data_IF_500822685610
#
_entry.id   IF_500822685610
#
_cell.length_a   1.000
_cell.length_b   1.000
_cell.length_c   1.000
_cell.angle_alpha   90.00
_cell.angle_beta   90.00
_cell.angle_gamma   90.00
#
_symmetry.space_group_name_H-M   'P 1'
#
loop_
_entity.id
_entity.type
_entity.pdbx_description
1 polymer ?
#
# COMPACT_ATOMS: atom_id res chain seq x y z
N UNK A 1 -6.29 32.78 5.77
CA UNK A 1 -7.03 32.37 5.00
C UNK A 1 -5.94 32.00 3.56
N UNK A 2 -6.09 30.98 4.12
CA UNK A 2 -5.10 30.18 2.82
C UNK A 2 -5.97 28.61 2.48
N UNK A 3 -6.17 28.49 1.46
CA UNK A 3 -6.85 27.60 1.05
C UNK A 3 -7.11 26.24 1.28
N UNK A 4 -7.35 25.59 1.92
CA UNK A 4 -7.05 23.66 2.00
C UNK A 4 -7.78 22.94 0.79
N UNK A 5 -7.24 22.96 0.07
CA UNK A 5 -7.46 21.62 -1.12
C UNK A 5 -7.37 20.19 -0.25
N UNK A 6 -8.70 19.95 0.13
CA UNK A 6 -8.82 18.25 0.73
C UNK A 6 -8.84 17.71 -0.27
N UNK A 7 -7.97 16.56 -0.32
CA UNK A 7 -7.83 15.37 -1.43
C UNK A 7 -9.34 14.76 -0.62
N UNK A 8 -10.57 14.50 -1.32
CA UNK A 8 -11.60 13.88 -0.75
C UNK A 8 -11.63 12.04 -1.08
N UNK A 9 -11.36 11.40 -0.32
CA UNK A 9 -11.39 10.16 -0.37
C UNK A 9 -12.73 9.82 -1.20
N UNK A 10 -13.14 9.47 -2.04
CA UNK A 10 -14.40 9.04 -2.48
C UNK A 10 -14.40 7.55 -2.56
N UNK A 11 -14.78 6.92 -1.82
CA UNK A 11 -15.63 5.34 -1.65
C UNK A 11 -16.13 5.09 -3.29
N UNK A 12 -16.40 5.00 -4.20
CA UNK A 12 -16.61 5.18 -5.14
C UNK A 12 -17.71 3.86 -5.40
N UNK A 13 -18.41 2.85 -5.21
CA UNK A 13 -18.49 2.05 -5.64
C UNK A 13 -18.34 2.08 -7.44
N UNK A 14 -17.43 1.37 -7.64
CA UNK A 14 -17.81 0.97 -9.65
C UNK A 14 -18.65 0.48 -9.54
N UNK A 15 -20.10 0.76 -10.03
CA UNK A 15 -20.91 0.25 -11.10
C UNK A 15 -20.35 -0.40 -12.62
N UNK A 16 -20.24 -1.62 -12.77
CA UNK A 16 -20.13 -2.68 -13.86
C UNK A 16 -21.25 -1.44 -14.76
N UNK A 17 -20.60 -0.76 -16.02
CA UNK A 17 -21.47 -0.46 -17.24
C UNK A 17 -20.91 -1.59 -18.15
N UNK A 18 -21.84 -2.29 -18.06
CA UNK A 18 -21.54 -3.51 -19.58
C UNK A 18 -20.79 -2.43 -21.30
N UNK A 19 -20.02 -2.53 -21.68
CA UNK A 19 -19.56 -2.00 -22.83
C UNK A 19 -20.11 -2.90 -23.97
N UNK A 20 -22.00 -3.01 -24.68
CA UNK A 20 -22.13 -3.77 -25.52
C UNK A 20 -20.94 -2.72 -26.67
N UNK A 21 -21.11 -3.57 -27.40
CA UNK A 21 -20.02 -3.71 -28.95
C UNK A 21 -20.55 -2.76 -29.65
N UNK A 22 -19.44 -2.32 -30.59
CA UNK A 22 -19.71 -2.04 -32.56
C UNK A 22 -18.43 -1.57 -32.55
N UNK A 23 -17.80 -2.51 -33.30
CA UNK A 23 -16.44 -2.72 -34.35
C UNK A 23 -17.21 -2.54 -35.33
N UNK A 24 -17.33 -1.96 -36.30
CA UNK A 24 -17.63 -1.80 -37.50
C UNK A 24 -16.67 -0.59 -38.42
N UNK A 25 -15.25 -1.10 -38.01
CA UNK A 25 -14.73 -0.23 -39.62
C UNK A 25 -14.45 -1.08 -40.00
N UNK A 26 -14.99 -1.27 -41.61
CA UNK A 26 -14.73 -2.01 -43.05
C UNK A 26 -13.13 -1.59 -43.55
N UNK A 27 -12.09 -2.40 -43.08
CA UNK A 27 -11.07 -1.98 -43.98
C UNK A 27 -11.10 -3.18 -45.17
N UNK A 28 -11.57 -2.35 -46.54
CA UNK A 28 -11.62 -2.89 -47.72
C UNK A 28 -10.01 -1.95 -48.56
N UNK A 29 -9.26 -3.16 -48.57
CA UNK A 29 -8.23 -2.82 -49.63
C UNK A 29 -7.38 -4.46 -49.71
N UNK A 30 -7.21 -4.56 -50.71
CA UNK A 30 -6.21 -5.62 -51.02
C UNK A 30 -5.35 -6.89 -50.08
N UNK A 31 -5.26 -7.82 -51.23
CA UNK A 31 -5.06 -8.60 -52.26
C UNK A 31 -4.48 -10.12 -52.11
N UNK A 32 -5.09 -11.25 -51.93
CA UNK A 32 -3.73 -12.89 -51.91
C UNK A 32 -4.80 -13.73 -51.79
N UNK A 33 -5.28 -14.82 -53.05
CA UNK A 33 -5.39 -15.82 -52.98
C UNK A 33 -3.96 -16.81 -52.43
N UNK A 34 -4.26 -17.30 -51.16
CA UNK A 34 -3.47 -17.75 -50.25
C UNK A 34 -4.13 -18.63 -49.61
N UNK A 35 -3.91 -19.71 -49.49
CA UNK A 35 -4.94 -20.79 -48.77
C UNK A 35 -4.12 -20.60 -47.54
N UNK A 36 -5.25 -20.34 -46.56
CA UNK A 36 -4.66 -19.76 -44.57
C UNK A 36 -5.01 -21.48 -44.19
N UNK A 37 -3.77 -22.24 -43.88
CA UNK A 37 -4.85 -23.54 -43.20
C UNK A 37 -3.70 -23.45 -42.05
N UNK A 38 -4.49 -22.51 -41.16
CA UNK A 38 -3.93 -22.38 -39.51
C UNK A 38 -3.02 -22.20 -38.89
N UNK A 39 -3.49 -20.84 -38.43
CA UNK A 39 -2.82 -20.40 -36.87
C UNK A 39 -4.03 -20.00 -36.46
N UNK A 40 -4.80 -20.65 -34.98
CA UNK A 40 -5.12 -19.76 -33.93
C UNK A 40 -4.53 -18.70 -33.83
N UNK A 41 -5.18 -17.81 -33.72
CA UNK A 41 -5.00 -16.03 -33.45
C UNK A 41 -4.71 -16.38 -31.76
N UNK A 42 -3.93 -16.74 -31.14
CA UNK A 42 -3.52 -16.48 -29.18
C UNK A 42 -3.30 -15.21 -29.43
N UNK A 43 -3.07 -14.21 -30.24
CA UNK A 43 -2.35 -12.52 -29.61
C UNK A 43 -3.83 -11.91 -29.18
N UNK A 44 -4.55 -12.40 -28.37
CA UNK A 44 -4.97 -11.07 -27.27
C UNK A 44 -4.20 -10.65 -26.75
N UNK A 45 -2.99 -10.07 -27.50
CA UNK A 45 -2.44 -8.86 -26.32
C UNK A 45 -3.41 -7.79 -25.59
N UNK A 46 -3.90 -7.99 -24.56
CA UNK A 46 -4.68 -7.58 -23.72
C UNK A 46 -3.62 -6.13 -23.77
N UNK A 47 -4.31 -4.77 -24.58
CA UNK A 47 -3.76 -3.77 -24.84
C UNK A 47 -4.07 -2.72 -23.73
N UNK A 48 -3.04 -2.82 -22.78
CA UNK A 48 -2.80 -2.72 -21.32
C UNK A 48 -2.59 -0.89 -21.68
N UNK A 49 -3.43 0.10 -21.25
CA UNK A 49 -3.00 1.14 -21.08
C UNK A 49 -1.77 1.57 -20.51
N UNK A 50 -1.47 3.06 -20.84
CA UNK A 50 -0.13 3.61 -20.68
C UNK A 50 0.06 3.50 -19.07
N UNK A 51 1.39 3.12 -18.47
CA UNK A 51 1.67 3.17 -17.20
C UNK A 51 1.43 4.42 -16.58
N UNK A 52 0.49 3.63 -14.98
CA UNK A 52 -0.37 4.66 -13.99
C UNK A 52 0.85 4.99 -13.14
N UNK A 53 0.77 6.22 -12.81
CA UNK A 53 1.68 6.61 -11.94
C UNK A 53 1.37 5.62 -10.31
N UNK A 54 2.60 5.56 -9.86
CA UNK A 54 2.35 4.29 -8.67
C UNK A 54 1.95 5.65 -7.41
N UNK A 55 0.55 5.13 -7.05
CA UNK A 55 0.05 5.76 -6.09
C UNK A 55 -0.76 4.46 -4.95
N UNK A 56 -0.19 4.80 -3.65
CA UNK A 56 -1.53 4.45 -2.91
C UNK A 56 -2.81 4.56 -2.78
N UNK A 57 -3.77 3.97 -2.64
CA UNK A 57 -5.27 3.78 -3.17
C UNK A 57 -5.63 2.98 -2.01
N UNK A 58 -5.37 2.26 -1.02
CA UNK A 58 -5.80 1.73 0.61
C UNK A 58 -4.67 1.23 1.16
N UNK A 59 -5.11 1.44 2.13
CA UNK A 59 -4.09 1.05 3.32
C UNK A 59 -4.86 0.06 4.19
N UNK A 60 -4.31 -0.74 4.73
CA UNK A 60 -4.82 -1.82 5.76
C UNK A 60 -4.50 -2.01 6.73
N UNK A 61 -4.44 -2.76 8.30
CA UNK A 61 -3.58 -3.33 8.98
C UNK A 61 -4.85 -4.14 9.89
N UNK A 62 -4.05 -5.39 9.72
CA UNK A 62 -5.24 -5.88 10.22
C UNK A 62 -4.47 -6.92 11.57
N UNK A 63 -5.21 -7.29 12.68
CA UNK A 63 -4.04 -7.82 13.77
C UNK A 63 -5.49 -9.71 14.13
N UNK A 64 -4.49 -10.27 14.21
CA UNK A 64 -5.38 -11.85 14.34
C UNK A 64 -5.12 -12.12 16.30
N UNK A 65 -5.52 -13.28 16.22
CA UNK A 65 -5.87 -13.85 17.99
C UNK A 65 -4.64 -14.25 17.73
N UNK A 66 -3.51 -14.68 16.81
CA UNK A 66 -2.12 -15.32 17.46
C UNK A 66 -1.50 -14.65 17.04
N UNK A 67 -1.09 -13.41 17.59
CA UNK A 67 -0.11 -12.18 17.60
C UNK A 67 0.43 -11.93 16.14
N UNK A 68 -0.27 -11.94 15.17
CA UNK A 68 0.22 -11.56 13.77
C UNK A 68 -0.65 -10.51 13.18
N UNK A 69 0.07 -9.44 12.97
CA UNK A 69 0.21 -8.53 11.97
C UNK A 69 0.35 -8.56 10.54
N UNK A 70 -0.76 -8.75 9.72
CA UNK A 70 -0.54 -7.96 8.73
C UNK A 70 -1.06 -6.30 8.02
N UNK A 71 0.14 -6.38 6.99
CA UNK A 71 -0.28 -4.80 6.33
C UNK A 71 -0.22 -4.72 5.08
N UNK A 72 -0.96 -4.12 4.62
CA UNK A 72 -1.61 -4.03 2.96
C UNK A 72 -1.94 -2.86 2.32
N UNK A 73 -1.26 -2.63 1.62
CA UNK A 73 -1.12 -1.63 0.48
C UNK A 73 -1.64 -1.81 -0.74
N UNK A 74 -2.73 -1.40 -1.30
CA UNK A 74 -2.74 -1.30 -2.77
C UNK A 74 -2.57 -0.34 -3.19
N UNK A 75 -1.56 -0.46 -4.46
CA UNK A 75 -1.57 0.43 -5.31
C UNK A 75 -1.99 0.97 -6.61
N UNK A 76 -2.35 1.84 -7.07
CA UNK A 76 -2.35 2.01 -8.89
C UNK A 76 -0.81 1.79 -9.18
N UNK A 77 -0.70 1.30 -10.65
CA UNK A 77 0.71 0.95 -11.14
C UNK A 77 1.37 -0.16 -10.37
N UNK A 78 2.52 -0.17 -10.85
CA UNK A 78 3.46 -1.48 -10.48
C UNK A 78 4.55 -1.30 -9.82
N UNK A 79 3.95 -0.94 -8.56
CA UNK A 79 4.80 -0.84 -7.17
C UNK A 79 6.45 -2.00 -7.35
N UNK A 80 7.67 -1.79 -6.85
CA UNK A 80 8.60 -3.11 -6.78
C UNK A 80 8.55 -3.24 -5.48
N UNK A 81 8.62 -2.58 -4.94
CA UNK A 81 8.76 -2.35 -3.49
C UNK A 81 7.88 -1.47 -2.19
N UNK A 82 7.87 -1.80 -1.13
CA UNK A 82 7.55 -0.30 0.10
C UNK A 82 8.08 -0.61 1.32
N UNK A 83 7.87 0.24 2.09
CA UNK A 83 8.45 0.31 3.58
C UNK A 83 7.01 0.59 4.34
N UNK A 84 6.52 -0.07 5.43
CA UNK A 84 5.85 0.37 6.01
C UNK A 84 6.35 0.42 7.43
N UNK A 85 6.33 1.50 8.03
CA UNK A 85 6.53 2.47 9.59
C UNK A 85 5.38 2.24 10.33
N UNK A 86 5.08 1.80 11.67
CA UNK A 86 4.76 1.71 12.73
C UNK A 86 5.10 2.24 13.84
N UNK A 87 4.41 2.75 14.58
CA UNK A 87 4.82 3.39 15.60
C UNK A 87 3.36 3.23 16.70
N UNK A 88 3.76 2.41 18.58
CA UNK A 88 2.99 2.69 19.22
C UNK A 88 3.02 4.08 19.95
N UNK A 89 1.50 4.22 19.63
CA UNK A 89 1.11 6.17 19.74
C UNK A 89 -0.05 6.10 20.65
N UNK A 90 -0.75 5.04 20.81
CA UNK A 90 -1.95 5.33 21.72
C UNK A 90 -1.94 3.97 23.14
N UNK A 91 -0.83 3.35 23.14
CA UNK A 91 -0.30 2.54 24.83
C UNK A 91 -0.03 3.41 25.72
N UNK A 92 -1.14 3.56 26.50
CA UNK A 92 -1.46 4.39 27.90
C UNK A 92 -1.06 3.60 29.46
N UNK A 93 -1.12 1.91 28.59
CA UNK A 93 -0.96 1.57 29.70
C UNK A 93 0.61 1.13 30.67
N UNK A 94 2.00 1.24 29.58
CA UNK A 94 3.39 1.54 29.67
C UNK A 94 3.91 2.56 29.27
N UNK A 95 4.53 3.43 29.84
CA UNK A 95 5.17 4.74 29.27
C UNK A 95 6.07 4.73 28.45
N UNK A 96 6.55 3.36 27.64
CA UNK A 96 7.02 3.33 26.36
C UNK A 96 6.13 2.92 25.19
N UNK A 97 6.98 3.40 24.19
CA UNK A 97 6.29 4.16 23.01
C UNK A 97 7.19 3.46 21.56
N UNK A 98 6.91 2.90 21.15
CA UNK A 98 7.99 2.45 20.01
C UNK A 98 7.42 2.21 18.52
N UNK A 99 8.77 2.62 18.01
CA UNK A 99 8.41 2.74 16.51
C UNK A 99 9.09 1.47 15.85
N UNK A 100 8.65 0.90 15.00
CA UNK A 100 9.21 0.07 13.97
C UNK A 100 9.39 -0.17 12.57
N UNK A 101 10.52 -0.24 11.84
CA UNK A 101 9.94 -0.39 10.04
C UNK A 101 10.30 -1.72 9.18
N UNK A 102 9.27 -2.11 8.27
CA UNK A 102 9.12 -3.24 7.86
C UNK A 102 9.14 -3.08 6.73
N UNK A 103 9.61 -3.80 5.80
CA UNK A 103 9.76 -4.25 3.96
C UNK A 103 8.44 -4.91 3.99
N UNK A 104 7.34 -3.70 2.85
CA UNK A 104 6.09 -4.82 2.15
C UNK A 104 6.94 -5.06 1.27
N UNK A 105 6.42 -6.60 0.38
CA UNK A 105 6.88 -7.19 -0.89
C UNK A 105 5.62 -7.33 -1.82
N UNK A 106 5.91 -6.95 -3.00
CA UNK A 106 4.95 -7.00 -3.94
C UNK A 106 4.21 -8.39 -4.07
N UNK A 107 2.91 -8.76 -3.72
CA UNK A 107 2.25 -9.75 -3.13
C UNK A 107 1.29 -9.81 -4.19
N UNK A 108 0.54 -9.50 -5.13
CA UNK A 108 0.28 -9.72 -6.77
C UNK A 108 0.40 -7.71 -7.31
N UNK A 109 0.31 -8.39 -8.32
CA UNK A 109 -0.59 -7.51 -9.56
C UNK A 109 -1.72 -7.67 -10.81
N UNK A 110 -2.38 -7.36 -11.03
CA UNK A 110 -3.23 -7.50 -11.99
C UNK A 110 -2.10 -7.84 -13.57
N UNK A 111 -2.95 -8.21 -14.03
CA UNK A 111 -2.59 -8.66 -15.61
C UNK A 111 -2.00 -7.75 -16.61
N UNK A 112 -2.47 -6.19 -16.29
CA UNK A 112 -1.67 -5.25 -17.23
C UNK A 112 -1.19 -4.29 -15.83
N UNK A 113 -0.92 -4.17 -15.15
CA UNK A 113 -0.02 -3.50 -13.95
C UNK A 113 -0.45 -2.81 -13.87
N UNK A 114 -2.02 -2.35 -13.72
CA UNK A 114 -2.62 -1.50 -13.37
C UNK A 114 -2.47 -1.00 -12.03
N UNK A 115 -2.94 -2.26 -11.21
CA UNK A 115 -3.26 -2.49 -9.77
C UNK A 115 -2.22 -3.33 -9.43
N UNK A 116 -1.17 -2.82 -7.85
CA UNK A 116 -0.08 -3.82 -7.24
C UNK A 116 -1.15 -3.35 -5.99
N UNK A 117 -0.63 -4.97 -5.40
CA UNK A 117 -0.32 -5.08 -3.55
C UNK A 117 0.57 -5.25 -3.15
N UNK A 118 0.94 -4.67 -2.11
CA UNK A 118 2.03 -4.66 -1.39
C UNK A 118 1.81 -5.27 0.25
N UNK A 119 2.79 -6.22 0.71
CA UNK A 119 2.03 -6.72 2.05
C UNK A 119 3.17 -7.63 2.50
N UNK A 120 2.74 -7.57 3.95
CA UNK A 120 3.90 -8.22 5.07
C UNK A 120 3.10 -8.61 6.08
N UNK A 121 3.50 -9.82 6.85
CA UNK A 121 2.68 -10.38 7.75
C UNK A 121 3.83 -10.94 9.15
N UNK A 122 3.83 -10.37 10.06
CA UNK A 122 4.69 -10.22 11.17
C UNK A 122 4.15 -11.11 12.15
N UNK A 123 5.10 -11.63 13.28
CA UNK A 123 4.78 -12.01 14.80
C UNK A 123 4.84 -10.80 15.49
N UNK A 124 3.89 -10.58 16.28
CA UNK A 124 4.18 -9.48 17.35
C UNK A 124 4.53 -9.78 18.82
N UNK A 125 4.92 -8.71 19.37
CA UNK A 125 5.24 -9.19 21.11
C UNK A 125 6.45 -9.21 21.51
N UNK A 126 7.31 -8.84 20.43
CA UNK A 126 8.89 -9.33 20.99
C UNK A 126 9.49 -8.48 21.90
N UNK A 127 10.51 -8.80 22.60
CA UNK A 127 10.98 -8.79 23.83
C UNK A 127 11.75 -7.02 23.82
N UNK A 128 11.90 -6.22 24.05
CA UNK A 128 12.63 -5.01 24.45
C UNK A 128 13.89 -5.52 24.07
N UNK A 129 14.82 -4.91 23.10
CA UNK A 129 16.27 -4.92 22.86
C UNK A 129 16.38 -6.33 22.06
N UNK A 130 15.53 -6.99 21.63
CA UNK A 130 15.82 -8.21 20.64
C UNK A 130 15.34 -7.76 19.42
N UNK A 131 16.04 -6.68 18.66
CA UNK A 131 15.90 -5.64 17.37
C UNK A 131 15.70 -7.20 16.30
N UNK A 132 14.87 -7.46 16.09
CA UNK A 132 14.87 -8.95 15.33
C UNK A 132 14.02 -8.19 13.68
N UNK A 133 15.05 -8.70 12.60
CA UNK A 133 14.17 -8.06 11.14
C UNK A 133 12.96 -9.07 10.83
N UNK A 134 11.87 -8.24 10.85
CA UNK A 134 10.33 -9.30 10.53
C UNK A 134 9.97 -9.35 11.60
N UNK A 135 10.34 -8.82 13.04
CA UNK A 135 9.04 -8.48 14.39
C UNK A 135 8.51 -7.70 14.43
N UNK A 136 6.87 -7.33 14.96
CA UNK A 136 6.81 -6.02 15.45
C UNK A 136 7.40 -6.13 17.27
N UNK A 137 8.27 -5.16 17.17
CA UNK A 137 8.60 -4.95 18.55
C UNK A 137 7.25 -4.58 19.47
N UNK A 138 7.10 -5.49 20.26
CA UNK A 138 6.26 -5.19 21.43
C UNK A 138 5.08 -5.11 21.81
N UNK A 139 4.50 -4.38 20.53
CA UNK A 139 3.13 -4.10 20.19
C UNK A 139 2.49 -5.71 20.09
N UNK A 140 1.08 -6.35 20.39
CA UNK A 140 0.59 -7.37 20.60
C UNK A 140 -0.61 -7.38 20.16
N UNK A 141 -0.88 -8.18 18.83
CA UNK A 141 -2.11 -7.72 18.67
C UNK A 141 -3.36 -8.75 19.46
N UNK A 142 -2.76 -9.56 19.64
CA UNK A 142 -4.05 -9.96 20.61
C UNK A 142 -4.69 -9.00 21.85
N UNK A 143 -3.74 -8.23 22.32
CA UNK A 143 -4.05 -7.13 22.88
C UNK A 143 -4.88 -5.76 22.11
N UNK A 144 -4.69 -5.27 21.09
CA UNK A 144 -5.57 -4.85 20.09
C UNK A 144 -6.33 -5.64 18.83
N UNK A 145 -6.94 -6.38 19.24
CA UNK A 145 -7.37 -7.24 18.03
C UNK A 145 -8.88 -6.63 18.07
N UNK A 146 -9.09 -6.00 16.28
CA UNK A 146 -9.77 -5.30 15.98
C UNK A 146 -10.12 -4.15 15.71
N UNK A 147 -8.79 -3.21 16.08
CA UNK A 147 -9.23 -1.76 16.46
C UNK A 147 -7.42 -1.52 16.61
N UNK A 148 -6.40 -1.83 15.99
CA UNK A 148 -4.97 -1.25 15.84
C UNK A 148 -5.00 -0.33 15.82
N UNK A 149 -5.54 0.43 14.60
CA UNK A 149 -5.67 1.87 14.51
C UNK A 149 -5.84 2.61 15.39
N UNK A 150 -6.72 2.01 16.40
CA UNK A 150 -6.84 3.26 17.89
C UNK A 150 -5.41 3.37 18.53
N UNK A 151 -4.69 2.63 18.45
CA UNK A 151 -3.20 2.11 19.44
C UNK A 151 -2.07 2.88 18.43
N UNK A 152 -2.31 2.46 17.57
CA UNK A 152 -0.92 2.58 16.33
C UNK A 152 -0.57 3.64 15.32
N UNK A 153 0.37 4.63 15.10
CA UNK A 153 0.15 5.39 13.50
C UNK A 153 0.91 4.46 12.49
N UNK A 154 0.70 4.92 11.76
CA UNK A 154 1.24 4.10 10.24
C UNK A 154 1.81 4.72 9.40
N UNK A 155 2.50 4.75 8.73
CA UNK A 155 3.00 5.55 7.03
C UNK A 155 3.78 4.29 6.26
N UNK A 156 3.06 4.29 5.00
CA UNK A 156 3.56 3.10 4.16
C UNK A 156 3.56 3.91 2.97
N UNK A 157 5.12 3.59 2.38
CA UNK A 157 5.70 3.97 1.06
C UNK A 157 5.73 2.86 0.14
N UNK A 158 5.54 3.54 -1.19
CA UNK A 158 5.51 2.42 -2.27
C UNK A 158 6.89 3.11 -3.48
N UNK A 159 7.33 2.27 -3.88
CA UNK A 159 8.84 2.83 -4.61
C UNK A 159 8.60 2.19 -5.81
N UNK A 160 9.13 3.06 -6.91
CA UNK A 160 9.07 2.23 -8.58
C UNK A 160 10.36 1.44 -8.73
N UNK A 161 10.54 0.82 -10.25
CA UNK A 161 11.47 -0.33 -9.99
C UNK A 161 12.78 0.65 -9.91
N UNK A 162 13.25 1.89 -9.82
CA UNK A 162 14.38 2.25 -9.80
C UNK A 162 14.91 2.77 -8.33
N UNK A 163 13.90 1.99 -7.72
CA UNK A 163 13.89 2.52 -5.86
C UNK A 163 13.67 3.93 -5.90
N UNK A 164 13.14 4.76 -6.69
CA UNK A 164 12.58 6.04 -6.11
C UNK A 164 11.30 5.74 -5.49
N UNK A 165 11.09 7.33 -4.35
CA UNK A 165 10.00 7.17 -3.38
C UNK A 165 8.75 7.72 -4.79
N UNK A 166 7.92 6.61 -4.83
CA UNK A 166 6.53 6.78 -6.16
C UNK A 166 5.06 7.96 -4.96
N UNK A 167 5.24 7.23 -3.86
CA UNK A 167 4.04 7.80 -2.90
C UNK A 167 4.14 7.41 -1.50
N UNK A 168 3.34 8.82 -0.92
CA UNK A 168 3.48 8.01 0.95
C UNK A 168 2.70 8.53 1.25
N UNK A 169 1.87 7.70 2.39
CA UNK A 169 0.47 8.01 2.52
C UNK A 169 0.69 7.24 4.06
N UNK A 170 0.25 8.12 5.18
CA UNK A 170 0.54 7.87 6.76
C UNK A 170 -1.09 8.14 7.09
N UNK A 171 -1.65 7.19 8.25
CA UNK A 171 -2.69 7.11 8.93
C UNK A 171 -2.43 6.11 10.22
N UNK A 172 -3.74 6.45 11.30
CA UNK A 172 -3.58 5.63 12.62
C UNK A 172 -3.77 6.99 13.58
N UNK A 173 -3.54 6.59 14.72
CA UNK A 173 -3.70 7.39 15.82
C UNK A 173 -3.36 8.95 16.01
N UNK A 174 -2.41 8.84 15.46
CA UNK A 174 -1.07 9.83 15.70
C UNK A 174 -0.29 10.08 13.91
N UNK A 175 -1.04 10.16 13.13
CA UNK A 175 0.54 9.94 11.92
C UNK A 175 1.20 11.62 11.87
N UNK A 176 0.45 11.98 12.11
CA UNK A 176 1.53 13.50 12.53
C UNK A 176 2.42 13.51 12.61
N UNK A 177 2.63 13.26 14.50
CA UNK A 177 3.63 12.44 14.95
C UNK A 177 4.59 11.89 14.74
N UNK A 178 4.04 10.61 14.28
CA UNK A 178 4.95 9.85 13.46
C UNK A 178 5.96 10.77 12.21
N UNK A 179 5.23 11.41 11.33
CA UNK A 179 5.83 11.81 10.71
C UNK A 179 6.81 13.01 11.11
N UNK A 180 6.24 13.67 12.26
CA UNK A 180 7.31 14.75 13.08
C UNK A 180 8.40 14.04 14.02
N UNK A 181 8.40 13.08 13.94
CA UNK A 181 9.30 12.09 14.76
C UNK A 181 9.20 11.90 16.11
N UNK A 182 7.96 12.72 16.89
CA UNK A 182 7.77 13.02 18.06
C UNK A 182 8.01 12.01 19.09
N UNK A 183 8.15 10.80 18.80
CA UNK A 183 8.37 9.80 19.60
C UNK A 183 9.37 9.32 19.61
N UNK A 184 9.98 8.45 21.08
CA UNK A 184 10.76 7.71 21.45
C UNK A 184 11.29 6.48 20.48
N UNK A 185 12.37 5.90 20.28
CA UNK A 185 12.51 5.27 19.49
C UNK A 185 13.33 4.23 19.76
N UNK A 186 13.02 2.47 19.46
CA UNK A 186 14.31 1.67 20.31
C UNK A 186 15.18 0.66 18.85
N UNK A 187 14.27 0.46 17.53
CA UNK A 187 15.09 0.09 16.55
C UNK A 187 15.78 1.09 15.37
N UNK A 188 16.51 1.35 15.57
CA UNK A 188 17.03 2.56 14.02
C UNK A 188 17.06 1.12 12.92
N UNK A 189 16.90 1.70 11.68
CA UNK A 189 16.84 3.23 11.14
C UNK A 189 16.05 3.39 10.35
N UNK A 190 15.23 4.43 10.94
CA UNK A 190 13.76 5.17 10.30
C UNK A 190 14.78 6.51 10.11
N UNK A 191 15.04 6.86 9.14
CA UNK A 191 15.43 8.07 9.10
C UNK A 191 14.63 9.39 8.86
N UNK A 192 14.23 10.28 9.47
CA UNK A 192 13.32 10.45 10.19
C UNK A 192 12.65 11.56 8.72
N UNK A 193 13.62 12.36 7.83
CA UNK A 193 13.75 12.95 6.63
C UNK A 193 12.83 12.03 5.71
N UNK A 194 12.73 10.60 5.76
CA UNK A 194 11.93 9.33 5.14
C UNK A 194 10.46 10.04 5.09
N UNK A 195 10.12 10.19 6.16
CA UNK A 195 8.72 10.27 6.06
C UNK A 195 8.13 11.84 6.03
N UNK A 196 9.36 12.68 5.55
CA UNK A 196 8.83 13.92 4.82
C UNK A 196 8.00 14.12 3.97
N UNK A 197 6.97 14.22 3.80
CA UNK A 197 6.04 14.66 2.54
C UNK A 197 5.09 13.77 2.41
N UNK A 198 4.68 12.35 3.01
CA UNK A 198 3.57 11.96 3.10
C UNK A 198 2.35 12.39 3.34
N UNK A 199 1.68 12.22 2.31
CA UNK A 199 0.36 12.90 2.83
C UNK A 199 -0.48 11.96 4.08
N UNK A 200 -1.56 12.56 4.78
CA UNK A 200 -1.79 12.27 5.90
C UNK A 200 -3.70 11.58 5.78
N UNK A 201 -3.85 10.60 6.54
CA UNK A 201 -5.20 10.32 6.51
C UNK A 201 -6.11 11.46 7.33
N UNK A 202 -6.64 12.04 7.04
CA UNK A 202 -7.77 13.14 7.60
C UNK A 202 -8.86 12.35 8.27
N UNK A 203 -8.75 11.54 9.48
CA UNK A 203 -10.41 11.22 10.01
C UNK A 203 -11.10 10.07 9.96
N UNK A 204 -10.42 9.06 10.04
CA UNK A 204 -11.06 7.67 9.97
C UNK A 204 -10.81 6.69 11.19
N UNK A 205 -11.59 6.90 11.94
CA UNK A 205 -11.58 5.51 13.14
C UNK A 205 -12.95 5.00 13.25
#
# INVERSE_FOLDING_TARGET
MHHLFGRLAILGALALVGCDGDNTTSKTGDTGTGTDTGMTDTGMTTDCATPLPILITAVSVTCDAKDVVTFDLTVDGDAADGLIFSQETGNTATASQYADEHSLVASGTDPCGTTGSLSQSLTTGAALGTDVPDESTVFTCATHHGSPQGAMSYAGRAYDSTGALADCYAWGQDPQGLIDNIYPRLADPVNPSELAGCAVAQGVY
#
